data_IF_886211289522
#
_entry.id   IF_886211289522
#
_cell.length_a   1.000
_cell.length_b   1.000
_cell.length_c   1.000
_cell.angle_alpha   90.00
_cell.angle_beta   90.00
_cell.angle_gamma   90.00
#
_symmetry.space_group_name_H-M   'P 1'
#
loop_
_entity.id
_entity.type
_entity.pdbx_description
1 polymer ?
#
# COMPACT_ATOMS: atom_id res chain seq x y z
N UNK A 1 85.42 65.89 1.94
CA UNK A 1 84.84 65.69 2.72
C UNK A 1 83.52 65.01 2.17
N UNK A 2 83.06 63.89 2.51
CA UNK A 2 82.23 63.04 2.34
C UNK A 2 80.74 62.85 1.80
N UNK A 3 80.09 62.80 1.22
CA UNK A 3 78.74 62.38 1.42
C UNK A 3 78.20 61.19 0.40
N UNK A 4 77.82 59.92 1.03
CA UNK A 4 78.01 58.34 0.60
C UNK A 4 76.65 58.42 -0.11
N UNK A 5 76.68 57.65 -0.39
CA UNK A 5 75.57 57.12 -1.65
C UNK A 5 75.32 55.67 -1.91
N UNK A 6 74.84 55.03 -0.97
CA UNK A 6 74.37 53.74 -0.28
C UNK A 6 73.60 53.22 -1.46
N UNK A 7 73.87 51.75 -2.58
CA UNK A 7 72.88 51.18 -2.72
C UNK A 7 72.28 49.83 -2.23
N UNK A 8 71.14 49.77 -1.90
CA UNK A 8 71.06 48.77 -1.13
C UNK A 8 70.23 47.67 -2.61
N UNK A 9 70.98 46.35 -2.54
CA UNK A 9 70.35 45.38 -3.45
C UNK A 9 69.71 44.73 -2.77
N UNK A 10 68.28 44.69 -3.53
CA UNK A 10 67.40 43.89 -2.44
C UNK A 10 67.22 42.42 -3.57
N UNK A 11 67.84 41.51 -2.42
CA UNK A 11 67.69 40.09 -2.94
C UNK A 11 66.04 39.37 -2.55
N UNK A 12 65.42 39.28 -4.04
CA UNK A 12 63.92 38.69 -4.02
C UNK A 12 63.82 37.22 -3.40
N UNK A 13 63.20 36.63 -2.42
CA UNK A 13 62.92 35.29 -2.67
C UNK A 13 62.02 34.83 -2.71
N UNK A 14 62.01 33.93 -4.02
CA UNK A 14 60.89 33.40 -4.36
C UNK A 14 60.00 32.33 -3.25
N UNK A 15 59.67 32.35 -2.73
CA UNK A 15 58.45 30.92 -1.59
C UNK A 15 57.75 30.67 -2.90
N UNK A 16 58.23 29.76 -3.44
CA UNK A 16 57.10 28.29 -3.90
C UNK A 16 56.19 28.31 -3.10
N UNK A 17 55.18 28.19 -3.50
CA UNK A 17 53.91 27.51 -2.46
C UNK A 17 53.79 25.98 -2.79
N UNK A 18 54.33 25.52 -1.90
CA UNK A 18 54.14 23.92 -2.01
C UNK A 18 52.83 23.56 -1.58
N UNK A 19 52.29 23.28 -2.94
CA UNK A 19 51.13 22.82 -3.47
C UNK A 19 51.18 21.01 -2.46
N UNK A 20 50.36 21.32 -1.55
CA UNK A 20 49.53 19.96 -0.92
C UNK A 20 49.62 18.25 -1.60
N UNK A 21 50.86 17.84 -1.79
CA UNK A 21 51.08 16.86 -2.56
C UNK A 21 49.93 15.51 -2.11
N UNK A 22 48.94 15.22 -2.91
CA UNK A 22 48.18 14.12 -2.66
C UNK A 22 48.88 12.77 -2.83
N UNK A 23 49.15 12.09 -2.03
CA UNK A 23 49.61 10.45 -2.33
C UNK A 23 48.44 9.85 -2.50
N UNK A 24 48.40 8.57 -3.79
CA UNK A 24 47.49 7.96 -3.80
C UNK A 24 48.12 6.64 -3.74
N UNK A 25 47.20 5.54 -2.79
CA UNK A 25 47.53 4.29 -2.50
C UNK A 25 46.79 2.70 -3.16
N UNK A 26 47.03 2.03 -3.84
CA UNK A 26 46.14 1.11 -4.49
C UNK A 26 47.24 0.24 -5.41
N UNK A 27 46.59 -1.27 -5.30
CA UNK A 27 46.70 -2.45 -5.59
C UNK A 27 46.67 -2.50 -7.19
N UNK A 28 48.12 -2.77 -7.43
CA UNK A 28 47.96 -3.41 -8.56
C UNK A 28 47.50 -4.50 -9.18
N UNK A 29 47.50 -4.93 -10.64
CA UNK A 29 47.17 -5.89 -11.33
C UNK A 29 48.10 -7.28 -10.91
N UNK A 30 49.35 -7.08 -10.34
CA UNK A 30 50.30 -8.07 -10.06
C UNK A 30 49.99 -8.36 -8.31
N UNK A 31 48.90 -7.66 -8.07
CA UNK A 31 48.99 -7.61 -6.71
C UNK A 31 49.57 -6.86 -5.58
N UNK A 32 50.52 -5.92 -6.04
CA UNK A 32 51.47 -5.15 -5.25
C UNK A 32 50.87 -3.83 -5.20
N UNK A 33 51.14 -3.26 -3.97
CA UNK A 33 50.83 -2.30 -3.31
C UNK A 33 51.51 -1.01 -3.95
N UNK A 34 51.02 -0.12 -4.47
CA UNK A 34 51.67 1.36 -5.49
C UNK A 34 51.38 2.37 -4.66
N UNK A 35 51.95 3.68 -5.08
CA UNK A 35 52.14 4.83 -4.76
C UNK A 35 52.07 5.94 -5.74
N UNK A 36 51.26 6.79 -5.72
CA UNK A 36 50.90 7.53 -6.88
C UNK A 36 50.95 8.93 -6.64
N UNK A 37 51.68 9.81 -6.68
CA UNK A 37 50.82 11.11 -6.78
C UNK A 37 49.81 12.02 -7.93
N UNK A 38 49.88 11.32 -8.76
CA UNK A 38 48.22 10.92 -9.57
C UNK A 38 47.71 9.47 -9.66
N UNK A 39 46.23 9.60 -10.23
CA UNK A 39 45.39 8.79 -10.20
C UNK A 39 45.60 8.15 -11.03
N UNK A 40 45.95 6.87 -11.84
CA UNK A 40 46.38 6.51 -13.04
C UNK A 40 44.55 5.99 -13.79
N UNK A 41 44.88 6.79 -14.77
CA UNK A 41 43.74 6.35 -15.76
C UNK A 41 42.71 4.75 -15.70
N UNK A 42 43.31 3.54 -15.32
CA UNK A 42 43.71 2.66 -15.47
C UNK A 42 42.92 1.78 -14.08
N UNK A 43 42.42 3.06 -13.17
CA UNK A 43 41.99 2.56 -11.96
C UNK A 43 40.71 3.10 -11.52
N UNK A 44 39.84 3.46 -12.35
CA UNK A 44 38.24 4.03 -12.59
C UNK A 44 37.74 2.50 -12.16
N UNK A 45 37.10 2.55 -11.58
CA UNK A 45 35.92 1.63 -10.66
C UNK A 45 37.09 0.96 -9.58
N UNK A 46 38.38 0.91 -9.19
CA UNK A 46 39.02 -0.13 -8.56
C UNK A 46 39.03 0.33 -6.79
N UNK A 47 39.56 -0.18 -5.94
CA UNK A 47 39.48 -0.04 -4.80
C UNK A 47 40.83 0.95 -4.43
N UNK A 48 40.62 2.45 -3.78
CA UNK A 48 41.99 2.82 -3.85
C UNK A 48 41.48 3.94 -2.81
N UNK A 49 43.51 4.58 -1.94
CA UNK A 49 43.00 5.20 -0.67
C UNK A 49 43.94 6.50 -1.61
N UNK A 50 43.67 7.66 -0.72
CA UNK A 50 44.02 8.95 -0.86
C UNK A 50 44.46 8.92 0.60
N UNK A 51 46.17 9.53 0.35
CA UNK A 51 46.67 9.94 1.74
C UNK A 51 46.77 11.81 1.67
N UNK A 52 46.94 12.06 2.98
CA UNK A 52 47.85 13.54 3.34
C UNK A 52 49.18 13.17 2.81
N UNK A 53 50.09 14.55 2.66
CA UNK A 53 51.73 14.49 2.87
C UNK A 53 52.04 13.93 4.29
N UNK A 54 51.38 13.67 5.40
CA UNK A 54 51.67 13.24 6.19
C UNK A 54 51.69 11.71 6.31
N UNK A 55 50.99 10.80 5.38
CA UNK A 55 50.94 9.21 4.97
C UNK A 55 49.59 9.21 6.33
N UNK A 56 48.96 10.01 6.52
CA UNK A 56 47.24 9.99 7.00
C UNK A 56 46.61 9.40 6.06
N UNK A 57 45.55 8.68 6.29
CA UNK A 57 44.27 8.44 5.36
C UNK A 57 43.40 10.11 5.10
N UNK A 58 43.27 10.38 4.22
CA UNK A 58 42.19 11.40 3.52
C UNK A 58 40.94 10.71 3.35
N UNK A 59 40.97 10.21 2.46
CA UNK A 59 39.48 9.43 1.67
C UNK A 59 40.11 7.73 1.24
N UNK A 60 38.92 6.85 1.47
CA UNK A 60 38.61 5.70 0.87
C UNK A 60 37.75 5.49 -0.35
N UNK A 61 38.10 5.05 -1.52
CA UNK A 61 37.46 5.27 -2.86
C UNK A 61 37.30 3.20 -2.33
N UNK A 62 36.04 3.16 -2.34
CA UNK A 62 35.30 1.41 -2.65
C UNK A 62 35.77 1.09 -4.27
N UNK A 63 35.91 0.02 -4.13
CA UNK A 63 35.92 -0.61 -5.63
C UNK A 63 34.41 -0.18 -5.92
N UNK A 64 34.34 -0.46 -7.64
CA UNK A 64 32.95 -0.42 -8.14
C UNK A 64 32.28 -1.75 -7.74
N UNK A 65 30.85 -1.83 -7.39
CA UNK A 65 30.30 -2.94 -6.83
C UNK A 65 30.11 -4.06 -7.97
N UNK A 66 30.14 -5.08 -7.74
CA UNK A 66 30.05 -6.63 -8.24
C UNK A 66 28.61 -6.49 -9.01
N UNK A 67 28.71 -6.49 -10.25
CA UNK A 67 27.23 -7.10 -10.75
C UNK A 67 26.63 -7.53 -10.09
N UNK A 68 26.36 -8.76 -9.18
CA UNK A 68 25.88 -8.96 -7.89
C UNK A 68 25.56 -7.87 -7.17
N UNK A 69 26.69 -7.39 -6.37
CA UNK A 69 26.34 -6.85 -5.33
C UNK A 69 25.16 -5.69 -5.91
N UNK A 70 25.56 -4.91 -7.54
CA UNK A 70 24.86 -3.75 -7.81
C UNK A 70 23.15 -4.34 -7.82
N UNK A 71 23.13 -5.67 -8.38
CA UNK A 71 21.52 -6.52 -8.06
C UNK A 71 20.81 -7.12 -7.34
N UNK A 72 21.88 -7.16 -6.35
CA UNK A 72 21.54 -7.05 -4.49
C UNK A 72 20.97 -5.66 -4.44
N UNK A 73 21.19 -4.86 -4.27
CA UNK A 73 21.24 -3.51 -3.91
C UNK A 73 19.92 -2.79 -4.59
N UNK A 74 20.29 -3.02 -5.74
CA UNK A 74 18.77 -3.24 -6.70
C UNK A 74 17.23 -3.94 -5.90
N UNK A 75 17.48 -5.04 -5.59
CA UNK A 75 16.53 -5.99 -4.99
C UNK A 75 16.42 -5.70 -3.68
N UNK A 76 16.91 -5.06 -3.27
CA UNK A 76 17.03 -4.21 -1.47
C UNK A 76 16.12 -2.82 -1.97
N UNK A 77 16.49 -1.94 -2.60
CA UNK A 77 16.00 -0.99 -2.99
C UNK A 77 14.78 -1.36 -3.12
N UNK A 78 14.36 -2.06 -4.17
CA UNK A 78 12.84 -2.21 -4.22
C UNK A 78 11.89 -2.30 -3.68
N UNK A 79 12.55 -3.92 -2.63
CA UNK A 79 11.76 -3.83 -1.63
C UNK A 79 11.39 -2.93 -0.70
N UNK A 80 12.36 -2.11 -0.58
CA UNK A 80 12.09 -0.65 0.91
C UNK A 80 10.94 -0.10 -0.15
N UNK A 81 11.05 0.10 -1.16
CA UNK A 81 10.33 0.87 -1.64
C UNK A 81 9.08 0.63 -1.68
N UNK A 82 8.49 -0.89 -2.26
CA UNK A 82 7.22 -1.68 -2.17
C UNK A 82 7.02 -1.51 -0.60
N UNK A 83 7.38 -1.57 0.26
CA UNK A 83 7.32 -1.60 2.05
C UNK A 83 6.87 -0.01 2.04
N UNK A 84 7.44 1.00 1.87
CA UNK A 84 7.34 2.33 1.94
C UNK A 84 5.65 2.87 1.03
N UNK A 85 5.70 2.24 0.16
CA UNK A 85 4.71 2.35 -0.44
C UNK A 85 3.44 1.46 0.21
N UNK A 86 3.47 0.39 0.48
CA UNK A 86 2.49 -0.09 1.54
C UNK A 86 1.95 0.82 2.79
N UNK A 87 2.73 1.30 3.46
CA UNK A 87 2.83 1.73 4.54
C UNK A 87 2.11 3.19 4.31
N UNK A 88 2.29 3.70 3.32
CA UNK A 88 1.74 5.01 2.89
C UNK A 88 0.16 4.73 2.42
N UNK A 89 0.18 3.56 1.80
CA UNK A 89 -1.24 3.26 1.34
C UNK A 89 -1.98 3.02 2.46
N UNK A 90 -1.33 2.16 3.49
CA UNK A 90 -1.70 2.09 4.66
C UNK A 90 -2.39 3.32 5.73
N UNK A 91 -1.23 4.25 6.07
CA UNK A 91 -1.23 5.75 6.60
C UNK A 91 -2.82 6.60 6.16
N UNK A 92 -2.60 6.44 4.39
CA UNK A 92 -3.96 7.48 3.84
C UNK A 92 -5.41 6.57 4.08
N UNK A 93 -5.42 5.23 4.08
CA UNK A 93 -6.62 4.61 4.36
C UNK A 93 -6.65 5.10 6.47
N UNK A 94 -5.79 4.98 7.52
CA UNK A 94 -6.34 5.07 7.92
C UNK A 94 -6.96 6.52 8.87
N UNK A 95 -6.27 7.64 8.28
CA UNK A 95 -6.60 8.65 8.05
C UNK A 95 -8.47 9.46 7.84
N UNK A 96 -8.13 8.33 6.32
CA UNK A 96 -9.55 8.44 5.21
C UNK A 96 -10.96 7.76 6.45
N UNK A 97 -10.30 6.37 7.30
CA UNK A 97 -11.26 6.21 7.94
C UNK A 97 -11.82 7.02 9.22
N UNK A 98 -10.52 7.48 10.18
CA UNK A 98 -10.90 8.21 11.18
C UNK A 98 -11.66 9.97 10.79
N UNK A 99 -11.30 10.22 9.53
CA UNK A 99 -11.82 11.23 9.03
C UNK A 99 -13.60 10.87 8.88
N UNK A 100 -13.93 10.23 8.01
CA UNK A 100 -15.07 9.48 8.10
C UNK A 100 -15.92 9.01 9.07
N UNK A 101 -15.86 8.71 10.11
CA UNK A 101 -15.77 8.50 11.11
C UNK A 101 -15.34 8.92 12.18
N UNK A 102 -15.90 10.01 12.71
CA UNK A 102 -15.38 10.89 13.74
C UNK A 102 -15.65 10.13 15.20
N UNK A 103 -16.83 8.89 15.95
CA UNK A 103 -16.88 7.93 16.83
C UNK A 103 -16.90 6.70 16.26
N UNK A 104 -16.96 5.29 16.84
CA UNK A 104 -17.41 4.06 16.80
C UNK A 104 -19.26 4.28 16.39
N UNK A 105 -19.64 5.21 17.66
CA UNK A 105 -21.16 5.10 17.24
C UNK A 105 -21.44 5.69 15.20
N UNK A 106 -20.47 6.45 15.12
CA UNK A 106 -20.99 6.81 13.70
C UNK A 106 -20.57 5.85 12.39
N UNK A 107 -19.60 4.82 12.83
CA UNK A 107 -19.51 3.84 11.90
C UNK A 107 -20.07 2.62 12.52
N UNK A 108 -21.18 2.26 13.61
CA UNK A 108 -22.10 1.55 13.81
C UNK A 108 -23.31 2.52 13.05
N UNK A 109 -23.91 3.67 13.44
CA UNK A 109 -24.68 3.91 13.38
C UNK A 109 -24.87 3.99 11.20
N UNK A 110 -23.38 4.15 10.67
CA UNK A 110 -23.08 3.80 9.13
C UNK A 110 -23.23 2.40 8.56
N UNK A 111 -23.05 1.55 9.30
CA UNK A 111 -23.67 0.05 9.27
C UNK A 111 -25.08 0.00 9.04
N UNK A 112 -25.74 0.45 10.41
CA UNK A 112 -27.41 0.40 10.20
C UNK A 112 -28.00 0.52 9.14
N UNK A 113 -27.33 1.78 8.98
CA UNK A 113 -27.75 2.77 7.68
C UNK A 113 -27.76 1.76 5.71
N UNK A 114 -26.45 1.43 6.16
CA UNK A 114 -25.84 0.01 4.88
C UNK A 114 -27.06 -0.82 5.04
N UNK A 115 -27.26 -1.20 5.70
CA UNK A 115 -27.79 -2.75 6.04
C UNK A 115 -29.64 -2.24 5.91
N UNK A 116 -30.02 -1.07 6.46
CA UNK A 116 -31.51 -1.32 6.33
C UNK A 116 -31.72 -0.31 5.04
N UNK A 117 -30.65 -0.22 3.91
CA UNK A 117 -30.71 -0.01 2.59
C UNK A 117 -31.09 -0.78 1.71
N UNK A 118 -30.33 -1.82 2.21
CA UNK A 118 -29.98 -3.34 1.81
C UNK A 118 -31.36 -4.17 1.28
N UNK A 119 -31.85 -3.92 3.12
CA UNK A 119 -33.11 -4.53 3.29
C UNK A 119 -34.32 -3.76 2.87
N UNK A 120 -34.27 -3.03 2.65
CA UNK A 120 -35.08 -2.11 1.64
C UNK A 120 -35.21 -2.61 0.31
N UNK A 121 -34.03 -2.81 -0.13
CA UNK A 121 -33.76 -3.47 -1.70
C UNK A 121 -34.52 -4.51 -1.53
N UNK A 122 -33.89 -5.82 -0.57
CA UNK A 122 -34.32 -6.82 -0.59
C UNK A 122 -35.98 -6.86 -0.44
N UNK A 123 -36.51 -5.81 0.08
CA UNK A 123 -37.84 -5.91 0.69
C UNK A 123 -38.60 -5.63 -0.79
N UNK A 124 -38.11 -4.76 -1.53
CA UNK A 124 -38.80 -4.25 -2.97
C UNK A 124 -38.98 -5.81 -4.27
N UNK A 125 -37.48 -6.70 -4.07
CA UNK A 125 -37.20 -7.85 -4.95
C UNK A 125 -38.76 -8.78 -4.41
N UNK A 126 -38.94 -9.09 -2.94
CA UNK A 126 -39.65 -10.01 -2.55
C UNK A 126 -40.79 -9.96 -3.09
N UNK A 127 -41.61 -7.90 -2.80
CA UNK A 127 -43.00 -7.63 -3.22
C UNK A 127 -43.05 -8.34 -4.62
N UNK A 128 -42.40 -7.85 -5.79
CA UNK A 128 -42.06 -8.47 -7.36
C UNK A 128 -41.82 -9.76 -6.68
N UNK A 129 -41.90 -10.65 -6.31
CA UNK A 129 -41.71 -12.17 -6.39
C UNK A 129 -43.09 -12.37 -5.76
N UNK A 130 -44.19 -12.18 -5.06
CA UNK A 130 -45.21 -11.73 -4.45
C UNK A 130 -45.90 -11.49 -5.58
N UNK A 131 -45.44 -10.77 -6.61
CA UNK A 131 -46.89 -10.65 -7.48
C UNK A 131 -46.86 -11.35 -8.70
N UNK A 132 -45.29 -11.98 -8.85
CA UNK A 132 -45.02 -13.38 -9.77
C UNK A 132 -45.88 -14.59 -9.59
N UNK A 133 -45.95 -14.67 -8.30
CA UNK A 133 -46.40 -16.33 -7.61
C UNK A 133 -47.33 -15.71 -7.86
N UNK A 134 -48.61 -14.79 -7.59
CA UNK A 134 -49.97 -14.67 -7.89
C UNK A 134 -50.26 -14.44 -9.11
N UNK A 135 -49.38 -14.11 -10.67
CA UNK A 135 -49.34 -14.03 -11.70
C UNK A 135 -49.80 -15.61 -11.77
N UNK A 136 -48.35 -16.58 -11.74
CA UNK A 136 -47.90 -17.89 -11.63
C UNK A 136 -48.97 -19.03 -11.36
N UNK A 137 -49.92 -18.48 -10.19
CA UNK A 137 -51.05 -19.11 -9.81
C UNK A 137 -52.52 -19.09 -10.78
N UNK A 138 -52.69 -17.64 -11.11
CA UNK A 138 -53.69 -17.49 -11.87
C UNK A 138 -53.58 -17.74 -13.31
N UNK A 139 -52.20 -18.62 -13.95
CA UNK A 139 -51.77 -18.91 -15.35
C UNK A 139 -51.80 -20.42 -15.04
N UNK A 140 -51.89 -20.92 -13.75
CA UNK A 140 -51.75 -22.29 -13.40
C UNK A 140 -53.16 -22.82 -13.46
N UNK A 141 -54.02 -21.66 -12.60
CA UNK A 141 -55.84 -22.03 -12.92
C UNK A 141 -56.21 -22.20 -14.26
N UNK A 142 -55.97 -20.83 -15.46
CA UNK A 142 -55.69 -21.42 -16.66
C UNK A 142 -55.70 -22.65 -17.51
N UNK A 143 -54.33 -22.65 -16.85
CA UNK A 143 -54.31 -24.15 -17.54
C UNK A 143 -55.28 -25.25 -17.68
N UNK A 144 -55.55 -25.64 -16.16
CA UNK A 144 -56.56 -26.96 -15.94
C UNK A 144 -57.57 -26.53 -16.69
N UNK A 145 -58.21 -25.26 -17.26
CA UNK A 145 -59.11 -25.47 -18.38
C UNK A 145 -58.65 -26.29 -19.77
N UNK A 146 -57.63 -26.82 -19.80
CA UNK A 146 -56.75 -27.51 -20.96
C UNK A 146 -56.07 -28.76 -20.93
N UNK A 147 -56.44 -29.30 -19.66
CA UNK A 147 -55.79 -30.90 -19.48
C UNK A 147 -56.12 -31.53 -20.62
N UNK A 148 -56.93 -31.59 -21.28
CA UNK A 148 -56.69 -32.54 -22.50
C UNK A 148 -56.91 -31.79 -23.89
N UNK A 149 -56.07 -30.75 -23.85
CA UNK A 149 -56.18 -29.89 -24.81
C UNK A 149 -54.08 -29.66 -24.79
N UNK A 150 -53.83 -28.85 -26.17
CA UNK A 150 -52.63 -28.14 -26.43
C UNK A 150 -52.96 -26.61 -25.35
N UNK A 151 -51.92 -26.16 -24.62
CA UNK A 151 -52.22 -24.95 -23.81
C UNK A 151 -51.69 -24.47 -24.72
N UNK A 152 -52.71 -23.26 -24.93
CA UNK A 152 -52.63 -22.29 -26.04
C UNK A 152 -50.69 -21.39 -25.73
N UNK A 153 -50.43 -21.11 -27.35
CA UNK A 153 -49.08 -20.47 -27.14
C UNK A 153 -48.86 -18.96 -26.01
N UNK A 154 -49.58 -18.46 -26.00
CA UNK A 154 -49.65 -17.41 -24.95
C UNK A 154 -49.61 -17.50 -23.51
N UNK A 155 -50.22 -18.28 -22.70
CA UNK A 155 -49.97 -18.93 -21.96
C UNK A 155 -48.90 -19.99 -21.97
N UNK A 156 -48.75 -20.58 -22.37
CA UNK A 156 -47.14 -21.57 -22.70
C UNK A 156 -46.18 -20.63 -22.36
N UNK A 157 -46.00 -19.15 -23.14
CA UNK A 157 -44.79 -18.52 -22.86
C UNK A 157 -45.10 -17.32 -21.55
N UNK A 158 -45.87 -16.93 -21.27
CA UNK A 158 -46.36 -16.37 -19.77
C UNK A 158 -45.80 -17.24 -19.21
N UNK A 159 -45.91 -18.79 -18.79
CA UNK A 159 -45.73 -19.22 -18.08
C UNK A 159 -44.31 -19.34 -17.73
N UNK A 160 -43.34 -19.78 -19.37
CA UNK A 160 -41.94 -19.72 -19.26
C UNK A 160 -41.52 -18.59 -18.91
N UNK A 161 -41.84 -16.71 -19.23
CA UNK A 161 -41.36 -15.60 -19.02
C UNK A 161 -42.00 -15.19 -16.80
N UNK A 162 -42.77 -15.76 -16.54
CA UNK A 162 -42.62 -15.90 -15.06
C UNK A 162 -42.05 -16.43 -14.27
N UNK A 163 -41.54 -18.02 -14.61
CA UNK A 163 -40.82 -19.06 -14.22
C UNK A 163 -38.82 -18.26 -14.34
N UNK A 164 -38.72 -17.67 -15.71
CA UNK A 164 -37.23 -17.40 -15.88
C UNK A 164 -37.37 -15.76 -14.86
N UNK A 165 -38.71 -15.41 -14.85
CA UNK A 165 -38.23 -13.82 -14.06
C UNK A 165 -38.15 -14.01 -12.77
N UNK A 166 -38.85 -15.31 -11.53
CA UNK A 166 -38.69 -15.73 -10.54
C UNK A 166 -37.32 -16.38 -10.03
N UNK A 167 -37.31 -16.66 -11.09
CA UNK A 167 -35.71 -17.69 -11.25
C UNK A 167 -34.28 -16.28 -10.71
N UNK A 168 -34.64 -14.94 -11.83
CA UNK A 168 -33.57 -14.21 -12.17
C UNK A 168 -34.01 -13.11 -10.42
N UNK A 169 -35.07 -13.18 -9.79
CA UNK A 169 -35.32 -12.13 -8.46
C UNK A 169 -34.63 -13.25 -7.61
N UNK A 170 -34.50 -14.52 -7.41
CA UNK A 170 -34.38 -15.49 -6.41
C UNK A 170 -32.90 -14.67 -6.46
N UNK A 171 -32.31 -15.13 -7.48
CA UNK A 171 -30.58 -14.65 -7.48
C UNK A 171 -30.50 -13.32 -7.08
N UNK A 172 -31.33 -12.35 -7.02
CA UNK A 172 -30.98 -11.10 -6.57
C UNK A 172 -31.34 -11.19 -5.31
N UNK A 173 -31.86 -11.81 -4.86
CA UNK A 173 -32.05 -12.04 -3.06
C UNK A 173 -31.19 -13.22 -2.69
N UNK A 174 -30.20 -13.46 -2.99
CA UNK A 174 -29.61 -14.27 -2.97
C UNK A 174 -27.86 -13.53 -2.89
N UNK A 175 -27.99 -12.95 -4.11
CA UNK A 175 -26.68 -11.76 -3.69
C UNK A 175 -27.14 -10.56 -2.97
N UNK A 176 -28.36 -9.90 -2.37
CA UNK A 176 -28.37 -8.94 -0.98
C UNK A 176 -28.16 -9.47 0.20
N UNK A 177 -28.65 -10.85 0.45
CA UNK A 177 -27.93 -12.06 1.31
C UNK A 177 -26.72 -11.92 1.55
N UNK A 178 -25.36 -12.36 0.00
CA UNK A 178 -24.33 -12.48 0.56
C UNK A 178 -23.80 -10.53 0.98
N UNK A 179 -24.69 -9.64 0.44
CA UNK A 179 -24.32 -8.15 0.47
C UNK A 179 -24.52 -7.85 2.23
N UNK A 180 -25.03 -8.61 2.47
CA UNK A 180 -25.48 -8.34 4.13
C UNK A 180 -24.05 -8.40 4.70
N UNK A 181 -23.78 -10.15 4.44
CA UNK A 181 -22.22 -10.40 5.11
C UNK A 181 -21.46 -9.68 4.70
N UNK A 182 -21.13 -9.41 3.61
CA UNK A 182 -20.21 -8.58 3.00
C UNK A 182 -19.58 -6.82 3.85
N UNK A 183 -21.24 -6.53 3.92
CA UNK A 183 -21.69 -5.06 5.04
C UNK A 183 -21.04 -5.31 5.87
N UNK A 184 -21.51 -6.35 6.42
CA UNK A 184 -20.94 -6.72 8.02
C UNK A 184 -19.56 -7.08 8.77
N UNK A 185 -19.15 -7.77 7.70
CA UNK A 185 -17.55 -7.89 7.69
C UNK A 185 -16.50 -6.65 7.07
N UNK A 186 -17.25 -5.96 6.48
CA UNK A 186 -16.96 -4.77 6.18
C UNK A 186 -16.30 -3.77 7.41
N UNK A 187 -17.75 -3.49 8.29
CA UNK A 187 -17.49 -2.84 9.16
C UNK A 187 -16.92 -2.95 10.48
N UNK A 188 -16.83 -4.50 10.49
CA UNK A 188 -16.32 -5.40 11.72
C UNK A 188 -14.86 -5.06 11.95
N UNK A 189 -14.36 -4.50 10.36
CA UNK A 189 -12.76 -4.35 9.89
C UNK A 189 -12.52 -2.99 10.31
N UNK A 190 -13.58 -2.33 9.84
CA UNK A 190 -12.89 -0.99 9.78
C UNK A 190 -13.38 -0.77 11.37
N UNK A 191 -14.12 -0.95 12.44
CA UNK A 191 -14.59 -1.03 13.54
C UNK A 191 -13.12 -1.68 14.49
N UNK A 192 -12.52 -2.85 13.78
CA UNK A 192 -11.33 -2.95 14.56
C UNK A 192 -9.99 -2.45 14.17
N UNK A 193 -9.94 -2.04 13.03
CA UNK A 193 -9.07 -0.80 12.74
C UNK A 193 -9.06 0.73 13.21
N UNK A 194 -10.13 0.95 13.89
CA UNK A 194 -10.75 1.95 14.10
C UNK A 194 -9.99 2.06 15.67
N UNK A 195 -10.15 0.93 15.98
CA UNK A 195 -9.80 0.50 17.96
C UNK A 195 -8.44 0.46 17.69
N UNK A 196 -7.93 -0.14 16.85
CA UNK A 196 -6.36 0.45 16.75
C UNK A 196 -5.68 1.32 16.50
N UNK A 197 -6.19 2.11 16.02
CA UNK A 197 -5.55 3.77 15.42
C UNK A 197 -5.88 4.32 16.79
N UNK A 198 -6.89 4.59 17.45
CA UNK A 198 -7.09 5.35 17.93
C UNK A 198 -6.74 4.80 19.87
N UNK A 199 -6.01 3.78 19.94
CA UNK A 199 -5.95 2.89 21.07
C UNK A 199 -7.46 2.79 21.54
N UNK A 200 -8.56 2.93 21.79
CA UNK A 200 -9.87 2.57 22.40
C UNK A 200 -9.39 0.93 22.21
N UNK A 201 -9.30 0.84 23.03
CA UNK A 201 -9.59 -1.26 23.29
C UNK A 201 -11.04 -1.02 23.18
N UNK A 202 -11.76 -2.35 22.59
CA UNK A 202 -13.06 -2.57 22.99
C UNK A 202 -13.13 -2.14 24.42
N UNK A 203 -13.74 -1.33 25.07
CA UNK A 203 -14.41 -1.75 26.43
C UNK A 203 -15.35 -2.80 26.38
N UNK A 204 -15.21 -3.35 27.04
CA UNK A 204 -16.03 -5.11 27.37
C UNK A 204 -16.92 -4.44 28.12
N UNK A 205 -18.39 -4.47 27.14
CA UNK A 205 -19.68 -4.32 27.52
C UNK A 205 -19.94 -5.04 29.08
N UNK A 206 -19.77 -4.24 30.38
CA UNK A 206 -19.94 -4.75 31.49
C UNK A 206 -21.19 -4.93 31.85
N UNK A 207 -21.11 -6.43 31.62
CA UNK A 207 -22.31 -7.24 31.91
C UNK A 207 -21.81 -8.56 32.99
N UNK A 208 -22.91 -8.00 34.11
CA UNK A 208 -22.57 -9.10 35.31
C UNK A 208 -21.32 -9.44 36.47
N UNK A 209 -21.07 -8.42 37.08
CA UNK A 209 -20.33 -8.59 38.48
C UNK A 209 -21.79 -9.11 39.35
N UNK A 210 -22.69 -9.77 39.66
CA UNK A 210 -23.70 -10.08 40.35
C UNK A 210 -22.38 -11.27 41.51
N UNK A 211 -21.98 -10.38 42.41
CA UNK A 211 -21.29 -10.96 43.29
C UNK A 211 -22.49 -10.95 44.81
N UNK A 212 -22.23 -12.66 45.27
CA UNK A 212 -22.83 -13.00 45.96
C UNK A 212 -22.29 -12.53 47.34
N UNK A 213 -23.10 -12.58 48.44
CA UNK A 213 -22.86 -12.32 50.08
C UNK A 213 -23.17 -11.24 50.20
N UNK A 214 -25.22 -10.91 51.06
CA UNK A 214 -24.96 -11.30 52.55
C UNK A 214 -26.55 -11.48 52.56
#
# INVERSE_FOLDING_TARGET
MRKDTVHRLCALLAAGTAGAQKLYKYVDETGRTRYTDRPPIDMTGRASTQLNSQGTVVKHNAAALTPEEIAAQEAEELKKREAAAIAREETRKNRALLATYPSVKDLDDARARALANNAESARQIQLRMAELERRRVKVAKEAEFYKDKPLPENLRREAYEIESDLRAQQSLVDAKQKEVEAINARYDEDKRRYLQITGASPTPSASVATKAAN
#
